data_IF_201110696810
#
_entry.id   IF_201110696810
#
_cell.length_a   1.000
_cell.length_b   1.000
_cell.length_c   1.000
_cell.angle_alpha   90.00
_cell.angle_beta   90.00
_cell.angle_gamma   90.00
#
_symmetry.space_group_name_H-M   'P 1'
#
loop_
_entity.id
_entity.type
_entity.pdbx_description
1 polymer ?
#
# COMPACT_ATOMS: atom_id res chain seq x y z
N UNK A 1 -9.78 3.48 27.02
CA UNK A 1 -10.63 3.50 25.81
C UNK A 1 -10.39 2.37 24.74
N UNK A 2 -11.66 1.57 24.34
CA UNK A 2 -11.52 0.44 23.96
C UNK A 2 -10.70 0.69 22.40
N UNK A 3 -9.66 0.13 21.92
CA UNK A 3 -8.92 0.18 20.65
C UNK A 3 -9.73 -0.85 19.91
N UNK A 4 -10.55 -0.03 18.93
CA UNK A 4 -11.54 -0.93 18.19
C UNK A 4 -10.57 -1.86 17.18
N UNK A 5 -11.56 -2.90 17.47
CA UNK A 5 -10.86 -4.14 16.87
C UNK A 5 -11.42 -4.19 15.35
N UNK A 6 -10.19 -4.66 14.59
CA UNK A 6 -9.79 -4.28 13.20
C UNK A 6 -11.53 -5.11 12.39
N UNK A 7 -12.08 -4.56 12.01
CA UNK A 7 -12.86 -5.36 11.02
C UNK A 7 -12.20 -5.92 10.23
N UNK A 8 -12.09 -7.26 9.12
CA UNK A 8 -12.08 -7.90 8.30
C UNK A 8 -12.44 -6.56 7.20
N UNK A 9 -11.96 -6.53 6.17
CA UNK A 9 -11.79 -5.36 4.76
C UNK A 9 -13.18 -6.17 4.24
N UNK A 10 -14.34 -4.88 3.53
CA UNK A 10 -15.07 -5.34 2.78
C UNK A 10 -14.61 -5.53 1.45
N UNK A 11 -14.33 -6.41 1.05
CA UNK A 11 -13.87 -6.60 -0.39
C UNK A 11 -14.91 -7.28 -1.69
N UNK A 12 -15.06 -6.78 -2.26
CA UNK A 12 -16.13 -7.74 -3.58
C UNK A 12 -15.18 -8.40 -4.27
N UNK A 13 -15.59 -8.99 -4.45
CA UNK A 13 -14.44 -10.17 -5.87
C UNK A 13 -14.79 -9.02 -6.93
N UNK A 14 -14.06 -9.01 -8.19
CA UNK A 14 -14.15 -8.47 -9.81
C UNK A 14 -13.68 -9.34 -10.37
N UNK A 15 -12.32 -9.89 -10.33
CA UNK A 15 -11.66 -10.95 -11.41
C UNK A 15 -11.18 -11.59 -10.47
N UNK A 16 -11.51 -13.29 -10.67
CA UNK A 16 -10.65 -14.16 -9.98
C UNK A 16 -9.33 -14.47 -11.20
N UNK A 17 -8.23 -15.02 -10.32
CA UNK A 17 -6.89 -14.67 -10.94
C UNK A 17 -6.50 -16.28 -10.38
N UNK A 18 -7.29 -17.05 -9.90
CA UNK A 18 -6.70 -18.64 -8.99
C UNK A 18 -6.61 -19.25 -10.26
N UNK A 19 -5.92 -20.57 -10.79
CA UNK A 19 -5.87 -21.67 -11.66
C UNK A 19 -4.54 -21.56 -12.22
N UNK A 20 -4.20 -21.65 -13.25
CA UNK A 20 -2.98 -22.08 -14.12
C UNK A 20 -2.12 -20.76 -14.29
N UNK A 21 -1.14 -20.73 -13.52
CA UNK A 21 -0.22 -19.63 -14.00
C UNK A 21 0.93 -19.79 -14.45
N UNK A 22 2.00 -19.02 -15.24
CA UNK A 22 3.30 -19.38 -15.57
C UNK A 22 4.22 -19.37 -14.47
N UNK A 23 5.26 -20.56 -14.55
CA UNK A 23 5.75 -20.61 -13.58
C UNK A 23 7.45 -20.63 -13.67
N UNK A 24 8.58 -20.41 -13.24
CA UNK A 24 9.91 -20.82 -13.70
C UNK A 24 10.36 -20.46 -12.35
N UNK A 25 11.78 -21.44 -11.93
CA UNK A 25 12.40 -21.71 -11.07
C UNK A 25 13.63 -20.64 -11.15
N UNK A 26 14.14 -20.23 -9.94
CA UNK A 26 15.21 -19.06 -9.83
C UNK A 26 14.91 -17.86 -9.50
N UNK A 27 16.13 -16.96 -10.05
CA UNK A 27 15.36 -15.89 -9.73
C UNK A 27 16.74 -14.67 -10.58
N UNK A 28 15.71 -13.84 -11.52
CA UNK A 28 15.93 -12.84 -12.23
C UNK A 28 14.55 -11.85 -12.20
N UNK A 29 15.17 -10.85 -11.97
CA UNK A 29 14.78 -9.54 -12.08
C UNK A 29 14.44 -9.05 -12.88
N UNK A 30 14.74 -9.22 -14.32
CA UNK A 30 13.76 -9.16 -15.76
C UNK A 30 12.67 -10.12 -15.68
N UNK A 31 12.14 -11.06 -15.10
CA UNK A 31 10.65 -11.50 -15.35
C UNK A 31 9.55 -10.65 -14.60
N UNK A 32 9.90 -9.43 -13.57
CA UNK A 32 8.99 -8.89 -13.54
C UNK A 32 8.21 -7.72 -14.89
N UNK A 33 9.38 -7.51 -15.70
CA UNK A 33 9.36 -6.82 -17.05
C UNK A 33 7.98 -7.09 -17.25
N UNK A 34 7.33 -5.95 -17.77
CA UNK A 34 5.51 -6.23 -18.76
C UNK A 34 6.18 -6.85 -20.05
N UNK A 35 6.86 -6.61 -20.61
CA UNK A 35 7.29 -7.29 -22.04
C UNK A 35 8.46 -8.50 -22.09
N UNK A 36 8.13 -9.00 -21.11
CA UNK A 36 9.33 -10.39 -20.93
C UNK A 36 8.53 -11.42 -21.91
N UNK A 37 8.92 -12.15 -22.42
CA UNK A 37 8.22 -13.42 -22.94
C UNK A 37 8.41 -14.67 -22.05
N UNK A 38 7.58 -15.10 -21.31
CA UNK A 38 6.70 -16.47 -20.71
C UNK A 38 6.73 -17.15 -21.61
N UNK A 39 6.27 -17.10 -22.84
CA UNK A 39 6.12 -18.38 -23.66
C UNK A 39 6.67 -19.37 -23.20
N UNK A 40 7.69 -19.74 -23.07
CA UNK A 40 8.76 -21.09 -22.61
C UNK A 40 8.25 -21.36 -21.18
N UNK A 41 7.83 -20.58 -20.25
CA UNK A 41 7.81 -21.26 -18.77
C UNK A 41 6.66 -22.36 -18.34
N UNK A 42 6.98 -22.93 -17.89
CA UNK A 42 6.11 -23.86 -17.28
C UNK A 42 4.64 -23.00 -16.57
N UNK A 43 3.95 -24.13 -15.92
CA UNK A 43 2.60 -23.98 -15.65
C UNK A 43 2.30 -24.49 -14.59
N UNK A 44 2.17 -23.90 -13.36
CA UNK A 44 1.65 -24.16 -11.76
C UNK A 44 -0.04 -23.94 -11.46
N UNK A 45 -0.69 -24.69 -10.73
CA UNK A 45 -1.75 -24.20 -10.53
C UNK A 45 -1.23 -23.40 -9.23
N UNK A 46 -1.99 -22.17 -8.95
CA UNK A 46 -2.28 -21.43 -7.79
C UNK A 46 -4.02 -21.05 -7.46
N UNK A 47 -3.93 -20.86 -6.16
CA UNK A 47 -3.25 -20.87 -5.43
C UNK A 47 -3.79 -23.03 -4.84
N UNK A 48 -1.48 -23.70 -5.15
CA UNK A 48 -1.33 -24.34 -4.35
C UNK A 48 0.33 -25.05 -4.44
N UNK A 49 0.04 -25.34 -3.22
CA UNK A 49 2.53 -25.72 -2.93
C UNK A 49 3.22 -26.27 -4.09
N UNK A 50 3.82 -25.83 -4.24
CA UNK A 50 4.54 -26.24 -5.83
C UNK A 50 5.29 -27.41 -5.43
N UNK A 51 5.09 -28.19 -4.92
CA UNK A 51 5.98 -29.33 -4.37
C UNK A 51 4.24 -30.54 -4.86
N UNK A 52 3.05 -30.07 -4.39
CA UNK A 52 2.48 -30.31 -5.50
C UNK A 52 1.88 -30.27 -6.34
N UNK A 53 2.70 -29.55 -7.11
CA UNK A 53 2.69 -29.34 -8.47
C UNK A 53 3.99 -29.79 -9.75
N UNK A 54 4.41 -30.46 -9.06
CA UNK A 54 5.80 -31.25 -9.71
C UNK A 54 7.05 -30.82 -9.34
N UNK A 55 7.56 -29.95 -8.04
CA UNK A 55 8.81 -29.53 -7.77
C UNK A 55 9.21 -30.17 -6.43
N UNK A 56 8.81 -31.36 -5.85
CA UNK A 56 9.23 -32.15 -4.95
C UNK A 56 10.39 -31.55 -4.21
N UNK A 57 10.22 -30.82 -2.95
CA UNK A 57 11.37 -30.46 -1.97
C UNK A 57 12.46 -29.72 -2.85
N UNK A 58 12.24 -28.46 -3.15
CA UNK A 58 12.45 -27.02 -3.95
C UNK A 58 12.07 -26.04 -3.29
N UNK A 59 13.51 -26.02 -2.44
CA UNK A 59 14.10 -24.59 -1.36
C UNK A 59 14.30 -23.45 -2.45
N UNK A 60 13.91 -22.23 -2.86
CA UNK A 60 15.09 -21.56 -3.27
C UNK A 60 13.35 -20.42 -3.77
N UNK A 61 14.47 -20.26 -4.68
CA UNK A 61 13.48 -18.76 -5.81
C UNK A 61 12.65 -19.40 -6.94
N UNK A 62 11.59 -18.54 -6.83
CA UNK A 62 10.77 -18.91 -8.07
C UNK A 62 9.96 -17.49 -8.60
N UNK A 63 9.38 -17.96 -9.62
CA UNK A 63 8.65 -16.85 -10.18
C UNK A 63 7.30 -17.41 -10.45
N UNK A 64 6.13 -16.32 -10.59
CA UNK A 64 4.74 -16.82 -11.06
C UNK A 64 4.49 -15.62 -12.23
N UNK A 65 4.05 -15.74 -13.20
CA UNK A 65 3.01 -14.37 -14.16
C UNK A 65 1.81 -15.32 -14.66
N UNK A 66 1.45 -14.43 -14.04
CA UNK A 66 -0.47 -14.40 -14.49
C UNK A 66 -0.44 -13.13 -15.81
N UNK A 67 -1.43 -13.32 -16.26
CA UNK A 67 -1.83 -11.97 -17.21
C UNK A 67 -3.10 -12.12 -17.52
N UNK A 68 -3.84 -11.09 -17.72
CA UNK A 68 -4.90 -10.56 -17.51
C UNK A 68 -5.93 -9.42 -17.97
N UNK A 69 -7.10 -9.45 -18.22
CA UNK A 69 -7.18 -7.83 -18.58
C UNK A 69 -8.62 -7.57 -17.43
N UNK A 70 -8.96 -5.97 -17.50
CA UNK A 70 -9.44 -5.36 -16.41
C UNK A 70 -10.46 -4.77 -16.95
N UNK A 71 -12.23 -4.97 -16.91
CA UNK A 71 -13.10 -3.69 -17.53
C UNK A 71 -12.84 -2.29 -16.94
N UNK A 72 -13.01 -1.34 -17.69
CA UNK A 72 -12.90 -0.31 -17.98
C UNK A 72 -13.52 0.41 -16.83
N UNK A 73 -14.79 -0.28 -16.14
CA UNK A 73 -14.90 0.28 -15.27
C UNK A 73 -14.59 0.38 -13.74
N UNK A 74 -13.31 -0.49 -13.88
CA UNK A 74 -12.67 -0.37 -12.56
C UNK A 74 -11.85 0.95 -12.55
N UNK A 75 -11.65 1.59 -13.60
CA UNK A 75 -10.79 2.73 -13.15
C UNK A 75 -11.25 3.65 -12.21
N UNK A 76 -12.46 3.24 -12.03
CA UNK A 76 -12.88 4.44 -10.74
C UNK A 76 -13.25 3.57 -9.37
N UNK A 77 -12.62 2.71 -9.19
CA UNK A 77 -12.85 1.65 -7.90
C UNK A 77 -11.78 1.33 -7.45
N UNK A 78 -11.62 1.51 -6.04
CA UNK A 78 -10.57 1.34 -5.09
C UNK A 78 -10.00 -0.31 -5.05
N UNK A 79 -8.98 -0.68 -5.96
CA UNK A 79 -8.55 -1.86 -6.33
C UNK A 79 -7.75 -2.43 -5.52
N UNK A 80 -7.75 -3.73 -5.09
CA UNK A 80 -7.27 -4.73 -4.17
C UNK A 80 -6.54 -6.18 -5.14
N UNK A 81 -5.33 -6.39 -4.79
CA UNK A 81 -5.23 -7.73 -5.11
C UNK A 81 -4.52 -8.60 -4.14
N UNK A 82 -5.28 -9.52 -4.30
CA UNK A 82 -5.59 -10.54 -3.18
C UNK A 82 -4.68 -11.59 -3.60
N UNK A 83 -3.74 -12.39 -3.39
CA UNK A 83 -2.57 -13.99 -3.97
C UNK A 83 -2.52 -14.34 -2.93
N UNK A 84 -3.38 -14.22 -1.66
CA UNK A 84 -3.59 -15.96 -1.01
C UNK A 84 -2.44 -15.48 0.20
N UNK A 85 -1.61 -17.10 0.68
CA UNK A 85 -0.70 -17.03 1.90
C UNK A 85 0.33 -17.09 0.66
N UNK A 86 1.51 -16.62 0.55
CA UNK A 86 2.77 -16.93 0.01
C UNK A 86 3.54 -17.28 1.07
N UNK A 87 4.73 -18.27 0.63
CA UNK A 87 5.05 -18.88 1.43
C UNK A 87 6.82 -18.43 1.21
N UNK A 88 7.79 -18.21 1.55
CA UNK A 88 8.21 -17.86 3.09
C UNK A 88 7.92 -16.00 2.80
N UNK A 89 8.89 -15.71 1.72
CA UNK A 89 8.72 -14.31 1.30
C UNK A 89 8.73 -13.47 -0.42
N UNK A 90 7.44 -13.02 -0.33
CA UNK A 90 7.30 -12.24 -1.98
C UNK A 90 7.68 -10.86 -2.12
N UNK A 91 7.81 -10.89 -3.17
CA UNK A 91 7.76 -9.23 -4.11
C UNK A 91 6.82 -9.63 -5.50
N UNK A 92 6.04 -8.65 -5.03
CA UNK A 92 4.78 -8.57 -6.13
C UNK A 92 4.52 -7.40 -7.12
N UNK A 93 5.05 -7.44 -8.59
CA UNK A 93 4.70 -6.84 -9.24
C UNK A 93 3.56 -6.45 -10.54
N UNK A 94 3.39 -5.37 -10.65
CA UNK A 94 2.26 -4.99 -11.40
C UNK A 94 2.48 -4.29 -13.03
N UNK A 95 2.84 -5.41 -13.97
CA UNK A 95 3.27 -4.41 -15.41
C UNK A 95 5.02 -4.00 -14.96
N UNK A 96 5.60 -4.67 -14.22
CA UNK A 96 7.03 -4.18 -13.70
C UNK A 96 7.37 -3.15 -12.67
N UNK A 97 6.04 -2.64 -11.89
CA UNK A 97 6.24 -1.22 -10.62
C UNK A 97 5.61 -2.38 -9.91
N UNK A 98 6.60 -2.86 -8.78
CA UNK A 98 6.25 -3.33 -7.16
C UNK A 98 5.07 -2.57 -6.51
N UNK A 99 4.28 -3.53 -5.98
CA UNK A 99 2.75 -3.20 -5.24
C UNK A 99 3.08 -3.66 -4.08
N UNK A 100 3.41 -4.91 -3.70
CA UNK A 100 3.44 -5.40 -2.67
C UNK A 100 4.32 -6.31 -2.46
N UNK A 101 4.56 -6.51 -1.13
CA UNK A 101 5.24 -7.54 -0.65
C UNK A 101 4.86 -8.29 0.68
N UNK A 102 5.40 -9.62 0.94
CA UNK A 102 5.58 -10.06 2.29
C UNK A 102 6.92 -10.81 2.76
N UNK A 103 7.50 -10.13 4.43
CA UNK A 103 9.09 -10.55 4.83
C UNK A 103 9.81 -9.94 4.14
N UNK A 104 11.16 -10.24 4.11
CA UNK A 104 12.72 -10.21 3.31
C UNK A 104 13.44 -11.15 2.67
N UNK A 105 14.04 -11.06 1.44
CA UNK A 105 14.73 -11.79 1.23
C UNK A 105 15.96 -11.65 1.64
N UNK A 106 16.66 -12.81 1.34
CA UNK A 106 17.79 -13.00 1.89
C UNK A 106 19.04 -11.72 1.38
N UNK A 107 19.82 -11.25 1.63
CA UNK A 107 20.91 -11.96 3.27
C UNK A 107 19.47 -11.62 4.38
N UNK A 108 18.91 -10.17 4.64
CA UNK A 108 18.02 -9.84 5.95
C UNK A 108 16.83 -11.06 5.88
N UNK A 109 16.87 -12.33 5.91
CA UNK A 109 15.58 -13.12 5.66
C UNK A 109 14.63 -13.00 6.46
N UNK A 110 13.98 -12.82 6.67
CA UNK A 110 12.25 -12.41 7.63
C UNK A 110 11.42 -13.06 6.47
N UNK A 111 10.61 -14.11 7.17
CA UNK A 111 9.44 -15.14 6.87
C UNK A 111 8.27 -14.07 7.33
N UNK A 112 7.20 -14.29 6.09
CA UNK A 112 5.98 -13.41 5.84
C UNK A 112 5.06 -14.88 6.08
N UNK A 113 5.14 -15.71 6.23
CA UNK A 113 4.41 -16.91 5.60
C UNK A 113 2.89 -16.88 6.29
N UNK A 114 2.87 -16.50 7.38
CA UNK A 114 1.47 -16.46 8.12
C UNK A 114 0.74 -15.02 7.74
N UNK A 115 1.01 -14.60 6.69
CA UNK A 115 0.19 -13.33 6.10
C UNK A 115 -0.46 -13.24 4.98
N UNK A 116 -1.53 -13.20 4.51
CA UNK A 116 -2.06 -13.10 3.61
C UNK A 116 -1.40 -11.57 2.71
N UNK A 117 -0.86 -11.74 1.35
CA UNK A 117 -1.09 -11.09 0.31
C UNK A 117 -1.64 -9.92 0.02
N UNK A 118 -2.38 -9.02 0.44
CA UNK A 118 -3.28 -8.22 0.18
C UNK A 118 -2.72 -6.68 0.00
N UNK A 119 -2.23 -6.61 -1.19
CA UNK A 119 -2.23 -4.68 -1.68
C UNK A 119 -2.95 -3.47 -2.22
N UNK A 120 -2.96 -2.25 -2.63
CA UNK A 120 -3.40 -1.59 -3.64
C UNK A 120 -2.70 -1.94 -4.63
N UNK A 121 -4.00 -1.73 -5.56
CA UNK A 121 -3.50 -1.58 -6.93
C UNK A 121 -3.97 0.07 -7.56
N UNK A 122 -3.01 0.61 -7.54
CA UNK A 122 -2.52 2.01 -8.23
C UNK A 122 -3.10 1.94 -9.56
N UNK A 123 -4.38 2.33 -9.66
CA UNK A 123 -5.12 2.49 -11.00
C UNK A 123 -4.26 3.12 -12.31
N UNK A 124 -3.12 3.66 -11.92
CA UNK A 124 -2.53 4.52 -13.30
C UNK A 124 -1.00 3.26 -13.45
N UNK A 125 -1.07 2.40 -13.50
CA UNK A 125 -0.43 0.86 -13.33
C UNK A 125 -1.20 0.03 -14.25
N UNK A 126 -2.34 0.26 -14.12
CA UNK A 126 -3.27 -0.59 -14.80
C UNK A 126 -3.24 -0.29 -16.56
N UNK A 127 -3.78 -1.10 -17.60
CA UNK A 127 -3.61 -0.71 -18.89
C UNK A 127 -5.57 -1.49 -19.05
N UNK A 128 -5.64 -0.95 -19.24
CA UNK A 128 -7.12 -0.90 -19.70
C UNK A 128 -7.55 -1.37 -21.56
N UNK A 129 -6.57 -1.18 -21.93
CA UNK A 129 -7.09 -1.60 -23.59
C UNK A 129 -6.14 -2.65 -24.05
N UNK A 130 -5.57 -3.11 -22.96
CA UNK A 130 -4.46 -4.09 -23.67
C UNK A 130 -4.34 -5.12 -22.30
N UNK A 131 -3.70 -6.04 -21.74
CA UNK A 131 -3.18 -7.30 -21.22
C UNK A 131 -2.41 -6.83 -20.47
N UNK A 132 -2.79 -6.60 -19.10
CA UNK A 132 -1.50 -6.85 -17.72
C UNK A 132 -1.22 -7.80 -17.27
N UNK A 133 -0.06 -7.88 -16.58
CA UNK A 133 0.50 -9.19 -15.61
C UNK A 133 1.33 -8.33 -14.48
N UNK A 134 0.51 -9.59 -13.67
CA UNK A 134 0.78 -9.95 -12.54
C UNK A 134 2.13 -10.54 -11.97
N UNK A 135 3.23 -10.17 -11.63
CA UNK A 135 4.77 -11.30 -11.66
C UNK A 135 4.89 -11.68 -10.22
N UNK A 136 5.13 -12.21 -9.39
CA UNK A 136 5.13 -12.49 -7.79
C UNK A 136 6.75 -13.45 -8.32
N UNK A 137 7.65 -13.02 -6.95
CA UNK A 137 8.91 -13.44 -6.89
C UNK A 137 8.82 -14.03 -5.16
N UNK A 138 8.55 -15.32 -5.18
CA UNK A 138 8.87 -16.07 -3.71
C UNK A 138 10.32 -16.45 -4.19
N UNK A 139 10.26 -16.78 -2.47
CA UNK A 139 11.67 -16.86 -2.08
C UNK A 139 11.05 -17.80 -0.66
N UNK A 140 11.14 -19.43 -0.58
CA UNK A 140 11.16 -20.51 0.07
C UNK A 140 12.34 -20.75 0.97
N UNK A 141 12.35 -20.87 2.12
CA UNK A 141 14.03 -21.26 2.85
C UNK A 141 13.64 -22.47 3.15
N UNK A 142 12.51 -23.30 3.39
CA UNK A 142 12.30 -24.74 3.42
C UNK A 142 10.98 -25.03 3.56
N UNK A 143 10.61 -26.45 3.00
CA UNK A 143 9.59 -26.68 3.16
C UNK A 143 8.50 -26.82 1.75
N UNK A 144 7.49 -26.33 2.41
CA UNK A 144 6.32 -26.28 1.02
C UNK A 144 6.62 -24.94 0.53
N UNK A 145 6.80 -24.53 -0.36
CA UNK A 145 6.77 -23.42 -0.94
C UNK A 145 6.05 -22.91 -2.04
N UNK A 146 5.48 -21.41 -2.42
CA UNK A 146 4.78 -20.97 -3.33
C UNK A 146 3.43 -19.83 -2.60
N UNK A 147 2.11 -19.75 -3.78
CA UNK A 147 1.61 -19.14 -3.71
C UNK A 147 0.33 -20.40 -2.98
N UNK A 148 0.60 -20.97 -1.40
CA UNK A 148 -0.37 -21.88 -0.88
C UNK A 148 -1.75 -22.47 -1.01
N UNK A 149 -2.38 -21.09 -0.47
CA UNK A 149 -3.74 -21.06 -0.20
C UNK A 149 -4.38 -19.64 0.15
N UNK A 150 -5.99 -19.76 -0.17
CA UNK A 150 -6.51 -18.44 0.30
C UNK A 150 -6.97 -17.85 -1.08
N UNK A 151 -7.70 -16.73 -0.82
CA UNK A 151 -8.63 -16.36 -2.26
C UNK A 151 -7.20 -15.70 -3.34
N UNK A 152 -7.12 -15.48 -4.65
CA UNK A 152 -6.65 -15.35 -5.59
C UNK A 152 -7.26 -14.54 -6.56
N UNK A 153 -7.25 -13.28 -6.58
CA UNK A 153 -8.09 -12.02 -7.28
C UNK A 153 -7.73 -10.71 -6.98
N UNK A 154 -8.84 -10.26 -7.86
CA UNK A 154 -8.82 -9.02 -7.72
C UNK A 154 -10.20 -8.31 -7.48
N UNK A 155 -10.07 -7.06 -6.21
CA UNK A 155 -11.57 -6.91 -5.10
C UNK A 155 -11.72 -5.41 -5.33
N UNK A 156 -12.38 -5.06 -5.02
CA UNK A 156 -13.00 -3.62 -4.88
C UNK A 156 -13.08 -3.15 -3.74
N UNK A 157 -12.15 -2.41 -2.97
CA UNK A 157 -12.65 -2.47 -1.29
C UNK A 157 -13.27 -1.51 -1.23
N UNK A 158 -14.73 -1.68 -0.29
CA UNK A 158 -15.74 -1.05 -0.25
C UNK A 158 -15.92 -0.48 1.44
N UNK A 159 -14.97 -0.47 2.34
CA UNK A 159 -15.12 -0.43 3.75
C UNK A 159 -14.58 0.72 3.85
N UNK A 160 -13.72 1.34 2.91
CA UNK A 160 -12.92 2.72 2.88
C UNK A 160 -14.13 3.74 2.68
N UNK A 161 -13.58 4.97 3.05
CA UNK A 161 -14.41 5.96 2.70
C UNK A 161 -13.36 6.93 1.96
N UNK A 162 -14.05 6.76 0.40
CA UNK A 162 -13.80 7.90 -0.54
C UNK A 162 -13.41 8.89 -0.22
N UNK A 163 -12.72 9.33 -0.60
CA UNK A 163 -12.29 10.87 -0.13
C UNK A 163 -13.25 12.01 -0.81
N UNK A 164 -13.49 13.09 -0.64
CA UNK A 164 -14.53 14.03 -1.25
C UNK A 164 -13.49 14.69 -2.01
N UNK A 165 -12.39 14.55 -1.91
CA UNK A 165 -11.19 14.99 -2.86
C UNK A 165 -9.96 14.27 -2.78
N UNK A 166 -9.52 13.51 -3.50
CA UNK A 166 -7.99 12.84 -3.83
C UNK A 166 -7.49 13.25 -3.72
N UNK A 167 -6.21 13.08 -3.16
CA UNK A 167 -4.53 13.66 -2.84
C UNK A 167 -4.04 12.63 -3.35
N UNK A 168 -4.53 11.18 -3.81
CA UNK A 168 -3.70 10.00 -4.07
C UNK A 168 -2.98 10.53 -5.58
N UNK A 169 -1.60 9.94 -6.24
CA UNK A 169 -0.91 10.69 -6.93
C UNK A 169 0.75 10.76 -6.37
N UNK A 170 1.17 11.96 -7.26
CA UNK A 170 2.61 12.09 -7.34
C UNK A 170 2.94 13.43 -6.33
N UNK A 171 3.99 12.80 -5.10
CA UNK A 171 3.89 13.61 -4.23
C UNK A 171 5.52 14.05 -4.39
N UNK A 172 5.79 15.60 -4.12
CA UNK A 172 7.25 16.11 -3.97
C UNK A 172 7.96 14.87 -2.57
N UNK A 173 9.17 14.65 -2.78
CA UNK A 173 10.05 13.84 -1.72
C UNK A 173 11.18 13.97 -1.55
N UNK A 174 11.95 13.95 -0.05
CA UNK A 174 13.37 14.42 0.24
C UNK A 174 13.44 13.55 1.05
N UNK A 175 14.48 12.79 1.30
CA UNK A 175 15.30 11.86 2.53
C UNK A 175 16.02 13.24 2.91
N UNK A 176 16.29 12.88 4.38
CA UNK A 176 16.76 13.27 6.09
C UNK A 176 15.27 14.42 6.53
N UNK A 177 15.85 15.43 7.53
CA UNK A 177 15.51 15.63 8.47
C UNK A 177 15.44 17.23 8.79
N UNK A 178 14.60 18.00 8.30
CA UNK A 178 14.94 19.15 8.28
C UNK A 178 13.27 19.82 8.48
N UNK A 179 13.14 20.34 9.34
CA UNK A 179 11.71 21.29 9.85
C UNK A 179 11.00 22.48 9.33
N UNK A 180 12.20 23.18 8.74
CA UNK A 180 12.11 24.27 7.93
C UNK A 180 11.07 23.99 6.25
N UNK A 181 10.92 22.24 6.25
CA UNK A 181 10.34 21.86 5.14
C UNK A 181 8.77 21.58 5.08
N UNK A 182 8.21 21.99 6.21
CA UNK A 182 6.83 21.79 6.59
C UNK A 182 6.70 23.93 6.00
N UNK A 183 7.44 24.47 5.98
CA UNK A 183 7.15 25.81 5.61
C UNK A 183 5.90 25.69 4.60
N UNK A 184 4.54 27.04 4.25
CA UNK A 184 4.35 26.84 2.74
C UNK A 184 5.11 27.26 1.76
N UNK A 185 6.11 28.12 2.34
CA UNK A 185 6.73 29.11 0.94
C UNK A 185 8.42 28.24 0.70
N UNK A 186 7.98 27.14 1.55
CA UNK A 186 9.53 26.66 0.88
C UNK A 186 9.81 26.18 -0.42
N UNK A 187 10.93 26.15 -1.11
CA UNK A 187 10.78 25.68 -2.76
C UNK A 187 11.64 24.49 -2.71
N UNK A 188 10.28 23.13 -2.77
CA UNK A 188 10.45 22.01 -3.35
C UNK A 188 10.83 21.56 -4.36
N UNK A 189 10.68 22.42 -5.78
CA UNK A 189 11.34 22.58 -7.01
C UNK A 189 12.12 21.50 -7.41
N UNK A 190 13.83 21.27 -6.49
CA UNK A 190 14.64 20.37 -6.58
C UNK A 190 13.81 18.82 -5.79
N UNK A 191 13.39 18.67 -5.31
CA UNK A 191 12.83 17.39 -4.73
C UNK A 191 12.26 16.63 -5.87
N UNK A 192 12.68 15.29 -5.72
CA UNK A 192 12.37 14.13 -6.88
C UNK A 192 10.85 13.86 -6.12
N UNK A 193 9.65 13.09 -7.23
CA UNK A 193 8.49 13.01 -7.04
C UNK A 193 8.64 11.58 -6.91
N UNK A 194 7.62 10.87 -5.83
CA UNK A 194 7.33 9.81 -5.66
C UNK A 194 5.44 9.64 -5.93
N UNK A 195 5.19 8.31 -5.66
CA UNK A 195 3.65 7.93 -5.86
C UNK A 195 3.73 7.71 -4.29
N UNK A 196 2.31 8.18 -3.89
CA UNK A 196 1.46 8.42 -2.84
C UNK A 196 0.19 7.73 -3.00
N UNK A 197 -0.48 6.33 -2.55
CA UNK A 197 -0.01 5.60 -1.36
C UNK A 197 1.03 4.64 -2.44
N UNK A 198 2.16 3.87 -1.97
CA UNK A 198 3.18 3.53 -2.21
C UNK A 198 4.38 3.52 -1.27
N UNK A 199 5.13 2.55 -1.55
CA UNK A 199 6.35 1.78 -0.47
C UNK A 199 7.37 2.74 -1.27
N UNK A 200 8.47 2.71 -0.39
CA UNK A 200 9.58 3.65 -0.96
C UNK A 200 10.59 2.74 -1.70
N UNK A 201 10.72 1.08 -1.38
CA UNK A 201 11.27 0.21 -2.04
C UNK A 201 11.32 0.19 -3.58
N UNK A 202 9.67 0.21 -3.47
CA UNK A 202 9.01 0.17 -4.99
C UNK A 202 9.34 1.15 -5.74
N UNK A 203 10.27 2.33 -5.54
CA UNK A 203 10.28 3.43 -5.97
C UNK A 203 11.60 4.01 -6.32
N UNK A 204 12.95 3.07 -5.70
CA UNK A 204 14.04 3.21 -5.77
C UNK A 204 15.17 3.44 -4.61
N UNK A 205 14.19 3.52 -3.40
CA UNK A 205 14.56 3.91 -1.74
C UNK A 205 14.95 2.25 -1.01
N UNK A 206 16.00 1.39 -1.81
CA UNK A 206 15.54 0.33 -1.47
C UNK A 206 16.47 0.31 0.21
N UNK A 207 15.85 -0.18 0.91
CA UNK A 207 16.16 -0.22 2.82
C UNK A 207 16.80 0.61 3.49
N UNK A 208 15.86 1.96 2.60
CA UNK A 208 16.44 3.07 3.28
C UNK A 208 15.31 3.36 4.65
N UNK A 209 16.02 3.04 5.77
CA UNK A 209 15.60 3.52 6.93
C UNK A 209 15.80 4.92 7.63
N UNK A 210 14.56 5.97 8.33
CA UNK A 210 14.98 6.93 8.92
C UNK A 210 14.19 8.53 8.28
N UNK A 211 14.45 9.06 8.20
CA UNK A 211 13.43 10.25 7.91
C UNK A 211 13.14 10.67 6.61
N UNK A 212 12.22 11.27 6.12
CA UNK A 212 11.53 11.55 4.76
C UNK A 212 10.64 12.70 4.79
N UNK A 213 10.82 13.65 4.12
CA UNK A 213 9.47 14.48 3.98
C UNK A 213 8.64 14.36 2.86
N UNK A 214 7.46 14.57 2.74
CA UNK A 214 6.49 14.41 1.60
C UNK A 214 5.76 15.68 1.57
N UNK A 215 5.58 16.49 -0.24
CA UNK A 215 4.99 17.59 -0.24
C UNK A 215 4.20 17.57 -1.19
N UNK A 216 2.87 18.00 -1.24
CA UNK A 216 1.94 18.14 -2.25
C UNK A 216 1.40 19.57 -1.89
N UNK A 217 1.39 20.24 -3.09
CA UNK A 217 0.36 21.32 -3.31
C UNK A 217 -0.98 21.28 -3.95
N UNK A 218 -2.14 21.70 -3.67
CA UNK A 218 -3.35 21.21 -4.02
C UNK A 218 -4.50 22.82 -3.53
N UNK A 219 -5.10 23.35 -4.66
CA UNK A 219 -6.52 23.51 -4.36
C UNK A 219 -7.48 23.08 -4.03
N UNK A 220 -8.38 23.72 -2.82
CA UNK A 220 -9.48 23.15 -2.18
C UNK A 220 -10.61 23.28 -3.28
N UNK A 221 -11.34 22.43 -3.71
CA UNK A 221 -12.60 22.31 -4.75
C UNK A 221 -13.56 23.22 -3.60
N UNK A 222 -14.21 24.44 -4.58
CA UNK A 222 -15.35 25.79 -3.65
C UNK A 222 -16.23 24.75 -3.00
N UNK A 223 -16.23 23.41 -3.20
CA UNK A 223 -18.00 22.70 -2.69
C UNK A 223 -17.45 22.70 -1.29
N UNK A 224 -15.90 22.03 -1.18
CA UNK A 224 -15.10 22.12 0.24
C UNK A 224 -14.43 22.81 1.13
N UNK A 225 -14.81 24.26 0.27
CA UNK A 225 -13.79 25.67 1.14
C UNK A 225 -14.44 25.97 2.24
N UNK A 226 -15.61 25.86 2.45
CA UNK A 226 -16.44 26.46 3.73
C UNK A 226 -16.83 24.96 4.79
N UNK A 227 -16.41 24.06 4.93
CA UNK A 227 -16.51 22.76 5.17
C UNK A 227 -15.46 22.20 6.28
N UNK A 228 -16.18 21.67 7.44
CA UNK A 228 -14.82 21.05 8.31
C UNK A 228 -14.40 19.91 7.38
N UNK A 229 -12.98 19.87 7.68
CA UNK A 229 -12.48 18.95 6.89
C UNK A 229 -11.61 18.14 7.78
N UNK A 230 -11.43 16.75 7.61
CA UNK A 230 -10.16 15.65 7.92
C UNK A 230 -9.45 15.09 6.46
N UNK A 231 -8.04 14.95 7.08
CA UNK A 231 -7.26 14.57 5.71
C UNK A 231 -7.22 13.23 6.78
N UNK A 232 -7.36 12.34 5.47
CA UNK A 232 -6.81 10.90 5.43
C UNK A 232 -5.39 10.76 4.77
N UNK A 233 -4.76 9.99 5.48
CA UNK A 233 -3.37 9.89 4.98
C UNK A 233 -3.03 8.14 4.81
N UNK A 234 -3.85 7.27 4.97
CA UNK A 234 -3.83 6.16 5.02
C UNK A 234 -3.10 5.50 5.77
N UNK A 235 -2.54 4.51 5.42
CA UNK A 235 -1.45 4.09 6.51
C UNK A 235 -0.08 4.44 5.66
N UNK A 236 1.21 4.61 7.11
CA UNK A 236 2.34 4.87 7.25
C UNK A 236 3.00 4.16 8.16
N UNK A 237 4.02 3.94 7.44
CA UNK A 237 5.25 3.16 8.13
C UNK A 237 6.64 4.01 8.58
N UNK A 238 6.66 4.08 9.55
CA UNK A 238 6.12 4.13 11.19
C UNK A 238 5.39 5.13 11.89
N UNK A 239 6.13 6.37 11.83
CA UNK A 239 5.60 7.15 12.61
C UNK A 239 5.26 8.44 11.46
N UNK A 240 4.64 9.41 12.10
CA UNK A 240 4.30 10.39 11.06
C UNK A 240 4.01 12.17 11.63
N UNK A 241 4.16 13.48 11.48
CA UNK A 241 3.83 14.10 11.53
C UNK A 241 3.47 15.31 10.32
N UNK A 242 1.97 15.35 10.47
CA UNK A 242 1.17 16.05 9.39
C UNK A 242 0.87 17.28 9.67
N UNK A 243 1.62 18.22 8.53
CA UNK A 243 1.64 20.06 8.52
C UNK A 243 0.59 20.45 7.17
N UNK A 244 -0.10 21.50 8.14
CA UNK A 244 -1.17 22.52 6.35
C UNK A 244 -0.30 23.70 6.46
N UNK A 245 0.04 24.36 5.67
CA UNK A 245 0.67 25.50 5.77
C UNK A 245 1.52 25.93 6.37
N UNK A 246 2.40 24.97 6.75
CA UNK A 246 3.28 25.15 7.92
C UNK A 246 3.59 24.50 9.56
N UNK A 247 1.99 24.60 9.34
CA UNK A 247 1.05 23.89 10.86
C UNK A 247 0.91 22.86 10.90
N UNK A 248 0.94 22.33 12.14
CA UNK A 248 0.97 21.01 12.51
C UNK A 248 -0.27 20.54 12.70
N UNK A 249 -1.09 19.60 12.24
CA UNK A 249 -2.55 19.40 12.23
C UNK A 249 -2.78 18.19 12.45
N UNK A 250 -1.70 17.12 12.93
CA UNK A 250 -1.66 15.50 13.31
C UNK A 250 -0.38 15.23 13.41
N UNK A 251 -0.48 14.23 14.34
CA UNK A 251 1.07 13.56 14.66
C UNK A 251 -0.03 11.45 14.62
N UNK A 252 1.35 10.46 14.54
CA UNK A 252 1.25 9.30 14.93
C UNK A 252 2.43 8.71 15.74
N UNK A 253 2.55 8.28 16.74
CA UNK A 253 3.62 7.99 17.51
C UNK A 253 4.76 9.21 17.55
N UNK A 254 6.18 8.43 17.57
CA UNK A 254 6.94 10.05 18.26
C UNK A 254 8.23 9.90 17.85
N UNK A 255 8.34 10.93 16.95
CA UNK A 255 9.31 11.32 15.98
C UNK A 255 10.85 11.33 16.95
N UNK A 256 11.86 10.97 17.03
CA UNK A 256 13.29 10.98 17.44
C UNK A 256 14.14 10.56 16.70
N UNK A 257 15.19 10.61 16.93
CA UNK A 257 16.78 10.58 16.82
C UNK A 257 17.18 9.15 17.24
N UNK A 258 17.88 8.51 16.74
CA UNK A 258 18.82 6.88 17.36
C UNK A 258 17.33 6.10 18.03
N UNK A 259 16.54 6.05 16.87
CA UNK A 259 15.51 4.74 17.30
C UNK A 259 16.07 3.56 16.30
N UNK A 260 15.82 2.15 16.96
CA UNK A 260 16.32 1.40 16.68
C UNK A 260 15.39 0.17 16.04
N UNK A 261 15.55 -1.15 15.72
CA UNK A 261 14.28 -1.94 15.42
C UNK A 261 13.72 -2.55 16.65
N UNK A 262 14.23 -2.17 18.34
CA UNK A 262 13.55 -2.67 18.99
C UNK A 262 12.45 -1.58 19.36
N UNK A 263 12.40 -0.22 18.53
CA UNK A 263 11.24 1.00 19.23
C UNK A 263 10.45 0.63 18.01
N UNK A 264 9.95 -0.27 17.16
CA UNK A 264 9.04 -0.48 16.27
C UNK A 264 7.39 -0.58 17.15
N UNK A 265 6.57 -0.19 16.99
CA UNK A 265 5.47 0.06 17.23
C UNK A 265 4.14 -0.54 16.70
N UNK A 266 3.13 -0.15 16.62
CA UNK A 266 1.97 -0.93 15.18
C UNK A 266 1.53 0.63 15.08
N UNK A 267 2.40 1.37 14.75
CA UNK A 267 1.81 3.04 14.17
C UNK A 267 1.64 2.27 12.53
N UNK A 268 2.41 1.50 12.77
CA UNK A 268 2.64 1.38 10.72
C UNK A 268 1.21 0.91 10.24
N UNK A 269 0.58 -0.18 11.23
CA UNK A 269 -0.89 -0.70 10.71
C UNK A 269 -2.00 0.52 11.08
N UNK A 270 -2.03 1.75 11.80
CA UNK A 270 -3.09 2.07 12.25
C UNK A 270 -3.26 3.19 10.80
N UNK A 271 -4.73 3.53 10.54
CA UNK A 271 -5.01 4.58 9.25
C UNK A 271 -5.04 5.95 10.39
N UNK A 272 -4.48 6.93 9.13
CA UNK A 272 -4.14 8.59 9.60
C UNK A 272 -5.29 8.86 9.08
N UNK A 273 -5.90 9.46 10.15
CA UNK A 273 -7.41 10.84 9.80
C UNK A 273 -6.86 11.98 10.77
N UNK A 274 -6.35 13.10 10.57
CA UNK A 274 -6.32 14.48 11.28
C UNK A 274 -7.23 15.28 10.64
N UNK A 275 -7.61 16.34 12.04
CA UNK A 275 -9.20 17.17 11.59
C UNK A 275 -8.09 18.40 11.40
N UNK A 276 -8.30 19.16 10.25
CA UNK A 276 -7.77 20.44 9.35
C UNK A 276 -8.48 21.30 10.05
N UNK A 277 -8.37 22.58 10.87
CA UNK A 277 -8.70 23.67 11.43
C UNK A 277 -9.23 24.07 10.24
N UNK A 278 -10.56 24.91 9.88
CA UNK A 278 -10.57 25.62 8.88
C UNK A 278 -9.57 27.09 8.77
N UNK A 279 -9.09 27.80 9.76
CA UNK A 279 -8.46 29.10 9.41
C UNK A 279 -7.35 28.83 8.70
N UNK A 280 -6.31 27.27 8.79
CA UNK A 280 -5.36 27.22 7.97
C UNK A 280 -5.41 26.73 6.64
N UNK A 281 -6.77 26.88 6.47
CA UNK A 281 -7.02 26.44 4.94
C UNK A 281 -7.15 28.26 4.32
N UNK A 282 -6.15 28.06 2.61
CA UNK A 282 -6.57 28.99 1.96
C UNK A 282 -7.28 28.32 0.76
N UNK A 283 -8.59 29.17 0.94
CA UNK A 283 -9.78 28.80 -0.34
C UNK A 283 -9.25 29.25 -1.31
N UNK A 284 -9.41 30.25 -1.39
CA UNK A 284 -9.03 31.03 -2.81
C UNK A 284 -7.85 30.88 -3.37
N UNK A 285 -6.57 30.28 -2.81
CA UNK A 285 -5.07 29.81 -3.30
C UNK A 285 -4.77 28.35 -3.11
N UNK A 286 -3.67 28.57 -2.98
CA UNK A 286 -2.91 27.02 -3.15
C UNK A 286 -2.55 27.08 -1.20
N UNK A 287 -2.46 25.76 -1.05
CA UNK A 287 -2.19 24.85 0.13
C UNK A 287 -1.27 23.90 0.18
N UNK A 288 -0.13 23.97 0.78
CA UNK A 288 0.87 22.75 1.23
C UNK A 288 0.69 21.97 1.88
N UNK A 289 0.52 20.67 1.77
CA UNK A 289 0.63 19.90 2.90
C UNK A 289 1.44 19.08 2.93
N UNK A 290 2.65 19.32 3.80
CA UNK A 290 3.97 18.47 4.22
C UNK A 290 3.50 17.34 5.24
N UNK A 291 4.46 16.03 4.66
CA UNK A 291 4.26 14.96 6.21
C UNK A 291 5.43 14.98 6.28
N UNK A 292 5.90 14.88 7.22
CA UNK A 292 7.47 14.39 8.00
C UNK A 292 7.09 12.62 8.47
N UNK A 293 7.99 11.68 8.07
CA UNK A 293 7.89 10.27 8.51
C UNK A 293 9.62 9.93 8.99
N UNK A 294 9.01 9.47 9.61
CA UNK A 294 10.25 7.91 10.39
C UNK A 294 10.05 6.70 10.12
N UNK A 295 10.60 6.36 9.23
CA UNK A 295 10.55 4.56 9.34
C UNK A 295 12.04 4.45 9.83
N UNK A 296 11.74 3.28 10.92
CA UNK A 296 12.87 2.69 11.51
C UNK A 296 13.32 1.25 11.22
N UNK A 297 12.49 0.60 10.08
CA UNK A 297 12.79 -0.89 10.09
C UNK A 297 11.63 -1.23 9.00
N UNK A 298 12.10 -1.97 7.93
CA UNK A 298 11.56 -2.69 6.78
C UNK A 298 11.16 -1.48 5.38
N UNK A 299 10.27 -1.05 5.30
CA UNK A 299 9.46 -1.17 4.20
C UNK A 299 8.74 0.53 4.39
N UNK A 300 9.67 1.51 4.27
CA UNK A 300 8.84 2.91 5.07
C UNK A 300 7.58 3.23 3.67
N UNK A 301 6.86 3.80 3.95
CA UNK A 301 5.83 5.00 2.70
C UNK A 301 4.94 5.49 3.67
N UNK A 302 3.77 5.90 2.95
CA UNK A 302 2.86 6.21 2.99
C UNK A 302 2.13 4.98 1.64
N UNK A 303 1.92 3.68 2.20
CA UNK A 303 2.11 2.23 1.65
C UNK A 303 0.71 1.87 1.57
N UNK A 304 -0.47 2.51 2.37
CA UNK A 304 -1.87 1.97 2.09
C UNK A 304 -2.65 3.08 1.89
N UNK A 305 -3.89 3.27 1.55
CA UNK A 305 -4.82 4.48 1.29
C UNK A 305 -5.98 4.14 2.14
N UNK A 306 -6.73 4.89 1.65
CA UNK A 306 -6.95 6.14 0.84
C UNK A 306 -6.17 7.62 1.37
N UNK A 307 -5.70 8.27 0.55
CA UNK A 307 -5.26 9.73 0.66
C UNK A 307 -6.13 10.83 0.40
N UNK A 308 -6.77 11.82 1.10
CA UNK A 308 -7.12 12.65 0.37
C UNK A 308 -7.99 13.29 1.82
N UNK A 309 -9.01 14.54 1.15
CA UNK A 309 -9.61 15.09 2.39
C UNK A 309 -11.34 14.41 1.86
N UNK A 310 -11.69 14.68 3.49
CA UNK A 310 -13.32 14.01 3.52
C UNK A 310 -13.44 15.11 4.58
N UNK A 311 -15.35 15.43 3.96
CA UNK A 311 -15.74 16.19 4.98
C UNK A 311 -16.05 15.76 6.50
N UNK A 312 -15.72 16.13 7.16
CA UNK A 312 -16.19 15.94 8.86
C UNK A 312 -17.55 14.49 9.03
N UNK A 313 -18.47 15.18 8.69
CA UNK A 313 -19.94 14.57 8.50
C UNK A 313 -19.62 13.26 8.21
N UNK A 314 -19.43 13.13 6.76
CA UNK A 314 -18.93 11.84 6.55
C UNK A 314 -17.77 10.69 7.10
N UNK A 315 -16.95 11.47 7.69
CA UNK A 315 -16.08 10.61 8.16
C UNK A 315 -16.43 10.20 10.06
N UNK A 316 -17.11 11.05 10.69
CA UNK A 316 -18.07 10.79 11.80
C UNK A 316 -19.17 9.74 11.16
N UNK A 317 -20.08 10.08 10.03
CA UNK A 317 -21.30 8.81 9.59
C UNK A 317 -20.17 7.23 9.86
N UNK A 318 -19.23 7.29 8.98
CA UNK A 318 -18.68 6.55 8.76
C UNK A 318 -17.94 5.61 9.92
N UNK A 319 -17.42 6.26 11.24
CA UNK A 319 -16.77 5.73 12.07
C UNK A 319 -17.89 5.71 13.23
N UNK A 320 -19.04 5.55 12.75
CA UNK A 320 -20.40 5.49 13.67
C UNK A 320 -21.16 4.32 13.58
N UNK A 321 -21.13 3.79 12.22
CA UNK A 321 -21.86 2.83 11.54
C UNK A 321 -22.19 2.17 12.80
N UNK A 322 -22.98 1.62 12.59
CA UNK A 322 -23.21 0.34 13.66
C UNK A 322 -22.65 -1.15 12.98
N UNK A 323 -21.70 -2.28 13.34
CA UNK A 323 -21.28 -3.26 12.64
C UNK A 323 -22.48 -4.29 13.18
N UNK A 324 -22.57 -4.78 10.92
CA UNK A 324 -23.42 -5.49 11.36
C UNK A 324 -23.44 -6.80 11.41
N UNK A 325 -24.35 -7.83 11.50
CA UNK A 325 -24.69 -8.98 12.91
C UNK A 325 -23.78 -10.44 11.78
N UNK A 326 -23.87 -9.48 10.63
CA UNK A 326 -22.76 -10.64 9.93
C UNK A 326 -21.00 -10.40 9.93
N UNK A 327 -20.90 -8.77 9.94
CA UNK A 327 -19.46 -8.56 10.42
C UNK A 327 -18.97 -8.59 11.92
N UNK A 328 -20.17 -8.66 12.55
CA UNK A 328 -20.17 -9.77 14.81
C UNK A 328 -19.34 -10.92 14.74
N UNK A 329 -20.17 -11.73 13.78
CA UNK A 329 -20.30 -12.89 13.48
C UNK A 329 -19.00 -13.46 13.11
N UNK A 330 -18.33 -12.73 11.43
CA UNK A 330 -17.10 -13.67 11.47
C UNK A 330 -16.00 -13.11 12.33
N UNK A 331 -15.77 -12.07 13.14
CA UNK A 331 -15.13 -11.62 14.20
C UNK A 331 -15.04 -12.86 15.25
N UNK A 332 -15.89 -13.72 15.05
CA UNK A 332 -15.99 -14.67 16.41
C UNK A 332 -15.50 -15.91 15.51
N UNK A 333 -15.17 -16.11 14.54
CA UNK A 333 -14.60 -17.28 14.09
C UNK A 333 -13.38 -17.42 13.13
N UNK A 334 -12.67 -16.29 13.42
CA UNK A 334 -10.88 -16.12 12.72
C UNK A 334 -10.70 -15.98 14.32
#
# INVERSE_FOLDING_TARGET
MSLGSSQAPDLRPLLNLSGNWKFELGDNSRWSEQAFDDSKWDRIYAPAPWEEEGYPGYDGYAWYRKHFRVDADFRTMSLYLRLGYIDDVSEVFLNGHMIGYTGMFPPDFMTGYAVALECLIPNEFLRYDTENVISVRVYDYKQAGGITHGDVGIYERRDFLNPDFDLSGKWKFKTGDDESWAASAFDDSRWQEVKVPLIWDAQGFKNYDGFVWYRVKFRIPANLANRRLVLLLGRIDDMDEAYLNGELIGRTGRLRRGLSQKDYGNEYRQQRAYTIPLSLLNPKGENTLAVRVQDVWLHGGIYDGPVGLVTRDRYMARRERPRSVWELLRQAFE
#
